data_IF_607180513661
#
_entry.id   IF_607180513661
#
_cell.length_a   1.000
_cell.length_b   1.000
_cell.length_c   1.000
_cell.angle_alpha   90.00
_cell.angle_beta   90.00
_cell.angle_gamma   90.00
#
_symmetry.space_group_name_H-M   'P 1'
#
loop_
_entity.id
_entity.type
_entity.pdbx_description
1 polymer ?
#
# COMPACT_ATOMS: atom_id res chain seq x y z
N UNK A 1 21.75 -2.50 13.84
CA UNK A 1 21.25 -3.85 13.57
C UNK A 1 21.01 -4.51 11.97
N UNK A 2 21.28 -5.76 11.77
CA UNK A 2 21.31 -6.72 10.60
C UNK A 2 19.84 -7.10 10.77
N UNK A 3 19.34 -6.89 9.71
CA UNK A 3 18.07 -7.68 9.26
C UNK A 3 17.81 -8.82 9.04
N UNK A 4 16.88 -9.27 10.16
CA UNK A 4 16.40 -10.58 10.53
C UNK A 4 16.16 -11.75 9.08
N UNK A 5 16.27 -11.35 8.29
CA UNK A 5 16.35 -12.43 6.71
C UNK A 5 17.74 -12.72 7.05
N UNK A 6 18.83 -11.93 7.43
CA UNK A 6 20.23 -12.49 7.01
C UNK A 6 20.67 -14.30 7.96
N UNK A 7 19.34 -14.06 8.85
CA UNK A 7 19.78 -15.83 9.35
C UNK A 7 19.50 -16.74 8.76
N UNK A 8 19.03 -16.67 7.22
CA UNK A 8 18.64 -17.47 6.53
C UNK A 8 19.84 -17.74 5.36
N UNK A 9 21.52 -16.60 5.35
CA UNK A 9 22.42 -16.25 4.23
C UNK A 9 23.62 -16.25 4.99
N UNK A 10 24.64 -16.78 4.60
CA UNK A 10 25.89 -16.66 5.26
C UNK A 10 26.32 -15.59 4.50
N UNK A 11 27.01 -14.79 5.24
CA UNK A 11 28.23 -13.49 4.60
C UNK A 11 29.48 -14.02 4.35
N UNK A 12 29.60 -13.87 2.57
CA UNK A 12 30.53 -14.65 2.23
C UNK A 12 31.99 -13.93 1.83
N UNK A 13 31.62 -12.76 1.46
CA UNK A 13 32.23 -11.58 1.01
C UNK A 13 31.68 -9.86 2.14
N UNK A 14 32.82 -9.45 2.49
CA UNK A 14 32.35 -8.71 3.78
C UNK A 14 32.02 -7.19 2.80
N UNK A 15 31.40 -6.33 2.75
CA UNK A 15 31.41 -5.15 2.48
C UNK A 15 32.96 -4.47 2.55
N UNK A 16 33.52 -4.45 1.58
CA UNK A 16 34.88 -3.27 1.70
C UNK A 16 34.36 -2.04 1.25
N UNK A 17 33.61 -1.57 0.80
CA UNK A 17 33.11 -0.01 0.52
C UNK A 17 32.04 0.03 1.01
N UNK A 18 31.73 1.82 0.80
CA UNK A 18 30.71 2.12 1.08
C UNK A 18 29.28 1.98 -0.09
N UNK A 19 30.20 1.53 -1.41
CA UNK A 19 29.58 1.30 -3.09
C UNK A 19 29.55 0.09 -2.92
N UNK A 20 30.00 -1.02 -2.39
CA UNK A 20 30.32 -2.94 -2.34
C UNK A 20 28.85 -3.15 -1.43
N UNK A 21 28.02 -3.93 -1.95
CA UNK A 21 26.87 -4.58 -0.86
C UNK A 21 27.76 -6.23 -0.54
N UNK A 22 27.64 -6.21 0.56
CA UNK A 22 28.10 -8.15 0.81
C UNK A 22 27.57 -8.67 -0.68
N UNK A 23 28.31 -10.18 0.04
CA UNK A 23 27.95 -11.41 -1.17
C UNK A 23 27.09 -12.67 -0.22
N UNK A 24 26.15 -13.01 -0.31
CA UNK A 24 25.88 -13.85 0.88
C UNK A 24 25.06 -15.35 0.02
N UNK A 25 25.70 -16.31 0.43
CA UNK A 25 25.24 -17.44 0.35
C UNK A 25 24.00 -17.56 0.99
N UNK A 26 22.98 -18.82 -0.27
CA UNK A 26 21.63 -19.08 0.72
C UNK A 26 21.84 -19.96 1.43
N UNK A 27 21.42 -20.69 2.50
CA UNK A 27 21.70 -21.48 3.14
C UNK A 27 20.98 -23.25 2.55
N UNK A 28 19.52 -22.84 2.07
CA UNK A 28 19.08 -23.70 1.60
C UNK A 28 19.56 -24.62 0.22
N UNK A 29 19.93 -23.36 -0.79
CA UNK A 29 19.85 -23.96 -2.16
C UNK A 29 21.39 -23.62 -2.26
N UNK A 30 22.76 -23.08 -1.67
CA UNK A 30 24.07 -22.62 -1.69
C UNK A 30 24.41 -21.82 -3.02
N UNK A 31 23.79 -21.03 -3.62
CA UNK A 31 23.02 -20.09 -4.29
C UNK A 31 24.16 -19.00 -3.90
N UNK A 32 24.60 -18.15 -4.46
CA UNK A 32 25.64 -16.93 -4.19
C UNK A 32 24.10 -15.96 -4.74
N UNK A 33 24.08 -14.62 -3.60
CA UNK A 33 22.91 -13.34 -4.32
C UNK A 33 23.81 -12.51 -3.27
N UNK A 34 23.13 -11.21 -3.90
CA UNK A 34 23.35 -9.70 -3.26
C UNK A 34 22.99 -9.81 -1.94
N UNK A 35 23.73 -8.92 -0.97
CA UNK A 35 23.53 -9.10 0.27
C UNK A 35 22.65 -7.90 0.71
N UNK A 36 21.38 -7.39 -0.58
CA UNK A 36 20.46 -6.75 -0.52
C UNK A 36 18.98 -7.45 -0.16
N UNK A 37 18.83 -7.01 1.66
CA UNK A 37 17.63 -7.63 1.91
C UNK A 37 16.53 -7.77 0.84
N UNK A 38 15.88 -6.49 0.95
CA UNK A 38 14.73 -6.17 -0.33
C UNK A 38 14.64 -6.59 -1.31
N UNK A 39 15.90 -6.65 -1.97
CA UNK A 39 16.25 -6.69 -3.90
C UNK A 39 16.69 -8.06 -3.58
N UNK A 40 17.29 -9.14 -3.12
CA UNK A 40 17.72 -10.16 -3.54
C UNK A 40 17.66 -11.06 -2.82
N UNK A 41 17.53 -11.06 -1.59
CA UNK A 41 17.28 -12.24 -0.61
C UNK A 41 15.90 -12.51 0.04
N UNK A 42 15.00 -11.47 0.37
CA UNK A 42 13.59 -11.72 0.31
C UNK A 42 13.19 -12.58 -0.89
N UNK A 43 13.15 -11.89 -2.05
CA UNK A 43 13.01 -12.31 -3.38
C UNK A 43 13.64 -13.91 -3.60
N UNK A 44 14.53 -13.90 -3.01
CA UNK A 44 15.60 -15.25 -3.52
C UNK A 44 14.60 -16.31 -2.85
N UNK A 45 14.78 -16.22 -1.22
CA UNK A 45 13.85 -16.77 -0.52
C UNK A 45 12.22 -17.35 -0.83
N UNK A 46 11.40 -16.59 -1.22
CA UNK A 46 10.43 -16.76 -1.57
C UNK A 46 10.13 -17.24 -2.98
N UNK A 47 10.74 -16.89 -3.89
CA UNK A 47 10.35 -17.02 -5.18
C UNK A 47 11.44 -17.86 -5.98
N UNK A 48 13.05 -17.91 -6.07
CA UNK A 48 13.66 -18.70 -6.56
C UNK A 48 14.24 -20.20 -5.55
N UNK A 49 13.99 -19.62 -4.13
CA UNK A 49 14.43 -20.92 -3.60
C UNK A 49 13.51 -21.96 -3.23
N UNK A 50 13.54 -23.15 -4.13
CA UNK A 50 12.92 -24.15 -4.27
C UNK A 50 13.28 -24.75 -2.09
N UNK A 51 14.07 -24.55 -1.78
CA UNK A 51 14.52 -25.54 -0.64
C UNK A 51 14.51 -24.70 0.58
N UNK A 52 14.02 -23.33 0.44
CA UNK A 52 13.57 -22.78 1.53
C UNK A 52 12.42 -23.20 2.05
N UNK A 53 12.58 -23.86 3.39
CA UNK A 53 10.96 -23.96 4.31
C UNK A 53 9.68 -22.83 4.11
N UNK A 54 8.44 -23.53 3.79
CA UNK A 54 7.42 -22.80 4.27
C UNK A 54 7.52 -21.91 4.93
N UNK A 55 8.16 -22.12 6.79
CA UNK A 55 7.43 -21.36 7.61
C UNK A 55 8.70 -20.26 7.38
N UNK A 56 9.91 -19.97 6.33
CA UNK A 56 10.61 -18.82 6.28
C UNK A 56 9.44 -18.06 5.51
N UNK A 57 9.31 -18.67 4.44
CA UNK A 57 8.52 -18.03 3.15
C UNK A 57 7.28 -17.38 4.02
N UNK A 58 6.60 -18.14 4.85
CA UNK A 58 5.45 -17.10 5.29
C UNK A 58 5.72 -16.12 6.32
N UNK A 59 7.34 -16.28 7.00
CA UNK A 59 7.35 -15.09 8.64
C UNK A 59 7.84 -13.72 7.44
N UNK A 60 8.29 -14.33 6.46
CA UNK A 60 8.72 -13.18 5.35
C UNK A 60 7.97 -12.42 4.41
N UNK A 61 6.62 -12.87 4.16
CA UNK A 61 5.42 -12.49 3.76
C UNK A 61 4.01 -11.66 4.84
N UNK A 62 4.61 -11.59 6.00
CA UNK A 62 3.84 -10.87 6.91
C UNK A 62 2.60 -12.24 7.67
N UNK A 63 2.02 -11.36 8.12
CA UNK A 63 0.74 -12.50 9.13
C UNK A 63 -0.07 -12.65 7.71
N UNK A 64 -0.27 -13.08 6.77
CA UNK A 64 -1.47 -13.46 5.78
C UNK A 64 -1.95 -14.51 7.10
N UNK A 65 -3.88 -13.63 7.08
CA UNK A 65 -4.50 -14.25 7.85
C UNK A 65 -5.35 -14.92 6.85
N UNK A 66 -4.94 -16.20 7.41
CA UNK A 66 -5.14 -17.47 6.30
C UNK A 66 -6.92 -18.03 6.96
N UNK A 67 -7.71 -16.80 5.76
CA UNK A 67 -8.76 -17.54 5.96
C UNK A 67 -9.14 -18.78 5.05
N UNK A 68 -8.91 -20.05 6.34
CA UNK A 68 -9.50 -21.10 6.06
C UNK A 68 -10.88 -21.14 5.71
N UNK A 69 -11.30 -21.31 4.53
CA UNK A 69 -12.30 -22.08 4.08
C UNK A 69 -12.89 -22.88 4.54
N UNK A 70 -13.83 -22.74 5.34
CA UNK A 70 -14.89 -23.70 5.88
C UNK A 70 -16.54 -22.93 5.59
N UNK A 71 -16.54 -23.91 4.37
CA UNK A 71 -17.91 -24.10 3.77
C UNK A 71 -19.01 -24.49 4.67
N UNK A 72 -19.77 -23.67 4.60
CA UNK A 72 -21.49 -24.75 4.77
C UNK A 72 -22.78 -23.83 4.01
N UNK A 73 -22.97 -24.88 3.14
CA UNK A 73 -24.37 -25.08 2.99
C UNK A 73 -25.38 -24.13 2.82
N UNK A 74 -25.76 -23.90 1.55
CA UNK A 74 -26.95 -22.99 1.18
C UNK A 74 -28.45 -23.62 1.53
N UNK A 75 -29.14 -23.22 1.88
CA UNK A 75 -30.03 -22.44 0.88
C UNK A 75 -31.29 -21.20 1.34
N UNK A 76 -31.75 -20.70 0.20
CA UNK A 76 -32.69 -19.95 0.00
C UNK A 76 -33.28 -18.62 0.68
N UNK A 77 -34.17 -17.78 -0.09
CA UNK A 77 -35.09 -16.74 -0.13
C UNK A 77 -35.02 -15.53 -0.10
N UNK A 78 -35.01 -14.69 -1.05
CA UNK A 78 -36.08 -13.56 -1.21
C UNK A 78 -36.44 -12.40 0.02
N UNK A 79 -36.22 -11.06 -0.41
CA UNK A 79 -36.21 -10.12 -1.59
C UNK A 79 -36.19 -9.12 -0.84
N UNK A 80 -35.58 -7.93 -1.70
CA UNK A 80 -36.31 -6.68 -1.92
C UNK A 80 -35.67 -5.66 -0.89
N UNK A 81 -35.30 -4.40 -1.59
CA UNK A 81 -35.44 -2.97 -1.17
C UNK A 81 -34.49 -2.79 -0.43
N UNK A 82 -33.90 -1.07 0.28
CA UNK A 82 -34.33 0.13 -0.60
C UNK A 82 -33.25 1.11 -0.35
N UNK A 83 -33.17 2.12 -1.33
CA UNK A 83 -32.29 3.19 -0.86
C UNK A 83 -32.51 4.28 -0.18
N UNK A 84 -31.33 5.08 0.78
CA UNK A 84 -31.21 6.18 0.97
C UNK A 84 -30.40 6.50 1.94
N UNK A 85 -29.43 7.03 1.82
CA UNK A 85 -29.00 8.85 1.19
C UNK A 85 -28.96 9.28 2.65
N UNK A 86 -28.54 10.25 3.59
CA UNK A 86 -28.52 11.31 4.03
C UNK A 86 -27.38 11.76 4.57
N UNK A 87 -26.80 12.71 4.65
CA UNK A 87 -25.53 13.71 5.28
C UNK A 87 -26.53 14.71 6.36
N UNK A 88 -26.46 14.92 7.66
CA UNK A 88 -26.33 15.95 8.11
C UNK A 88 -25.16 16.14 9.27
N UNK A 89 -24.41 17.80 8.94
CA UNK A 89 -23.56 17.79 9.03
C UNK A 89 -24.50 19.28 10.61
N UNK A 90 -23.80 19.26 11.52
CA UNK A 90 -24.00 20.46 12.93
C UNK A 90 -24.04 19.24 13.94
N UNK A 91 -23.47 20.28 14.74
CA UNK A 91 -22.52 21.17 15.34
C UNK A 91 -21.95 21.92 16.65
N UNK A 92 -21.60 23.19 16.87
CA UNK A 92 -20.67 23.21 17.65
C UNK A 92 -20.82 23.00 19.09
N UNK A 93 -19.70 22.20 20.25
CA UNK A 93 -19.65 22.22 20.95
C UNK A 93 -18.02 22.11 21.65
N UNK A 94 -17.87 23.40 22.02
CA UNK A 94 -16.99 23.87 22.82
C UNK A 94 -16.77 23.06 24.13
N UNK A 95 -15.75 23.01 24.99
CA UNK A 95 -15.19 22.23 26.12
C UNK A 95 -15.66 20.34 26.73
N UNK A 96 -14.46 20.22 26.97
CA UNK A 96 -13.95 20.19 28.56
C UNK A 96 -12.48 19.47 28.78
N UNK A 97 -11.56 20.48 29.30
CA UNK A 97 -10.47 19.87 29.82
C UNK A 97 -10.88 18.73 30.48
N UNK A 98 -10.57 17.17 30.29
CA UNK A 98 -9.61 16.64 31.65
C UNK A 98 -8.54 16.34 30.87
N UNK A 99 -7.57 16.22 31.91
CA UNK A 99 -6.23 16.36 31.83
C UNK A 99 -6.43 14.85 33.27
N UNK A 100 -5.95 13.86 32.38
CA UNK A 100 -5.75 12.70 33.11
C UNK A 100 -4.37 11.92 33.49
N UNK A 101 -3.25 11.95 34.59
CA UNK A 101 -1.99 11.56 34.65
C UNK A 101 -1.93 9.99 34.09
N UNK A 102 -2.14 10.31 32.60
CA UNK A 102 -1.92 8.67 32.00
C UNK A 102 -0.39 8.08 32.53
N UNK A 103 -0.61 6.86 32.55
CA UNK A 103 0.88 6.24 33.28
C UNK A 103 1.79 6.37 31.85
N UNK A 104 3.36 6.41 32.08
CA UNK A 104 3.76 7.00 30.43
C UNK A 104 4.13 5.49 29.47
N UNK A 105 3.99 4.61 30.01
CA UNK A 105 3.97 3.43 28.86
C UNK A 105 2.97 3.43 27.45
N UNK A 106 1.69 4.00 28.05
CA UNK A 106 0.94 4.05 27.06
C UNK A 106 0.60 5.03 26.35
N UNK A 107 1.56 6.49 26.12
CA UNK A 107 1.01 7.61 25.61
C UNK A 107 1.92 7.29 24.09
N UNK A 108 3.28 6.51 24.23
CA UNK A 108 3.65 6.48 23.23
C UNK A 108 3.10 5.09 22.09
N UNK A 109 2.27 4.00 22.41
CA UNK A 109 1.72 3.76 21.72
C UNK A 109 0.03 4.52 20.85
N UNK A 110 -0.08 5.26 21.63
CA UNK A 110 -1.16 6.31 21.12
C UNK A 110 -0.81 7.46 20.21
N UNK A 111 0.72 8.03 20.69
CA UNK A 111 1.29 8.79 20.01
C UNK A 111 1.86 8.10 18.16
N UNK A 112 2.33 6.71 18.57
CA UNK A 112 2.39 5.97 17.07
C UNK A 112 1.06 6.01 15.89
N UNK A 113 0.06 5.55 16.71
CA UNK A 113 -1.00 5.31 15.93
C UNK A 113 -1.66 6.87 15.55
N UNK A 114 -1.67 7.72 16.14
CA UNK A 114 -2.12 9.16 15.72
C UNK A 114 -0.83 9.50 14.71
N UNK A 115 0.35 9.05 14.56
CA UNK A 115 1.40 9.42 13.68
C UNK A 115 0.78 8.49 12.14
N UNK A 116 0.73 7.16 12.45
CA UNK A 116 0.32 5.93 11.21
C UNK A 116 -1.61 6.69 10.66
N UNK A 117 -2.15 7.25 11.58
CA UNK A 117 -3.47 8.02 11.31
C UNK A 117 -3.15 8.98 10.19
N UNK A 118 -2.12 10.07 10.50
CA UNK A 118 -2.06 10.75 9.81
C UNK A 118 -0.83 10.97 8.51
N UNK A 119 -0.65 9.87 8.20
CA UNK A 119 0.18 9.31 6.86
C UNK A 119 -0.49 8.79 6.35
N UNK A 120 -1.80 7.89 6.90
CA UNK A 120 -2.79 7.62 6.21
C UNK A 120 -4.01 8.61 5.35
N UNK A 121 -4.02 9.76 6.29
CA UNK A 121 -4.67 10.62 5.53
C UNK A 121 -4.25 11.12 4.74
N UNK A 122 -3.27 11.56 5.00
CA UNK A 122 -2.33 12.14 3.17
C UNK A 122 -2.14 11.67 2.64
N UNK A 123 -2.20 10.54 2.62
CA UNK A 123 -2.02 9.54 1.80
C UNK A 123 -3.45 9.30 0.66
N UNK A 124 -4.47 9.39 1.37
CA UNK A 124 -5.73 9.38 0.89
C UNK A 124 -5.92 10.87 0.04
N UNK A 125 -5.84 11.68 0.81
CA UNK A 125 -5.79 13.06 0.33
C UNK A 125 -4.51 13.23 -1.13
N UNK A 126 -3.81 12.42 -1.10
CA UNK A 126 -2.75 12.53 -2.50
C UNK A 126 -3.30 11.85 -3.59
N UNK A 127 -4.12 10.50 -2.99
CA UNK A 127 -4.77 9.61 -4.17
C UNK A 127 -5.39 10.10 -4.34
N UNK A 128 -6.76 10.70 -3.36
CA UNK A 128 -8.08 11.62 -4.26
C UNK A 128 -7.47 12.55 -5.24
N UNK A 129 -6.61 13.39 -4.70
CA UNK A 129 -6.51 14.51 -6.05
C UNK A 129 -5.96 14.16 -6.98
N UNK A 130 -4.97 12.82 -6.93
CA UNK A 130 -4.97 12.05 -8.66
C UNK A 130 -5.90 11.78 -9.45
N UNK A 131 -6.90 11.12 -8.58
CA UNK A 131 -8.13 11.05 -8.89
C UNK A 131 -8.89 11.73 -9.98
N UNK A 132 -8.97 12.51 -8.78
CA UNK A 132 -9.63 14.16 -10.19
C UNK A 132 -8.95 14.49 -10.91
N UNK A 133 -7.55 14.85 -11.22
CA UNK A 133 -7.06 14.94 -12.30
C UNK A 133 -6.54 14.14 -12.94
N UNK A 134 -7.17 12.82 -13.23
CA UNK A 134 -7.33 11.93 -13.97
C UNK A 134 -8.93 12.08 -14.40
N UNK A 135 -9.79 11.91 -13.76
CA UNK A 135 -11.23 12.60 -14.31
C UNK A 135 -11.62 13.51 -15.08
N UNK A 136 -11.04 14.22 -14.84
CA UNK A 136 -10.62 15.75 -15.34
C UNK A 136 -10.13 15.37 -17.26
N UNK A 137 -9.09 14.61 -16.92
CA UNK A 137 -8.36 14.31 -18.26
C UNK A 137 -9.05 13.54 -18.94
N UNK A 138 -9.92 12.42 -18.41
CA UNK A 138 -10.61 11.93 -19.10
C UNK A 138 -11.77 12.21 -19.58
N UNK A 139 -12.31 13.50 -19.02
CA UNK A 139 -13.38 14.21 -19.35
C UNK A 139 -13.15 15.25 -20.53
N UNK A 140 -12.02 16.00 -20.50
CA UNK A 140 -11.40 16.54 -21.31
C UNK A 140 -11.12 15.62 -22.82
N UNK A 141 -10.23 14.50 -22.46
CA UNK A 141 -9.88 13.56 -23.79
C UNK A 141 -11.40 13.80 -24.57
N UNK A 142 -12.60 12.95 -23.38
CA UNK A 142 -13.82 12.80 -24.34
C UNK A 142 -14.69 13.52 -25.04
N UNK A 143 -14.36 14.79 -24.78
CA UNK A 143 -14.83 16.46 -24.82
C UNK A 143 -14.35 16.29 -26.35
N UNK A 144 -13.23 16.06 -26.68
CA UNK A 144 -11.89 16.54 -27.68
C UNK A 144 -12.79 15.59 -28.60
N UNK A 145 -12.64 14.25 -28.50
CA UNK A 145 -13.14 12.39 -29.16
C UNK A 145 -14.26 13.28 -30.00
N UNK A 146 -15.47 14.13 -29.30
CA UNK A 146 -16.66 14.01 -29.68
C UNK A 146 -16.64 15.70 -30.51
N UNK A 147 -15.91 16.61 -30.12
CA UNK A 147 -15.08 17.55 -31.04
C UNK A 147 -14.57 17.43 -32.06
N UNK A 148 -14.21 16.23 -32.39
CA UNK A 148 -13.32 15.54 -33.23
C UNK A 148 -14.33 14.85 -34.71
N UNK A 149 -15.21 14.57 -34.01
CA UNK A 149 -16.51 13.45 -34.76
C UNK A 149 -17.41 14.32 -34.93
N UNK A 150 -17.34 16.03 -34.73
CA UNK A 150 -18.38 16.63 -35.41
C UNK A 150 -17.33 17.68 -36.30
N UNK A 151 -16.79 17.41 -37.28
CA UNK A 151 -15.67 17.74 -37.72
C UNK A 151 -14.83 18.95 -37.12
N UNK A 152 -14.71 19.52 -36.35
CA UNK A 152 -13.97 20.25 -35.58
C UNK A 152 -12.46 20.63 -35.84
N UNK A 153 -12.05 21.37 -36.16
CA UNK A 153 -10.24 21.17 -36.60
C UNK A 153 -9.59 20.97 -35.30
N UNK A 154 -8.37 20.76 -35.09
CA UNK A 154 -7.43 20.03 -33.40
C UNK A 154 -7.12 21.44 -33.26
N UNK A 155 -6.71 22.46 -33.94
CA UNK A 155 -6.30 23.85 -33.30
C UNK A 155 -7.50 24.82 -32.75
N UNK A 156 -8.76 24.46 -33.18
CA UNK A 156 -10.06 25.23 -32.64
C UNK A 156 -10.39 24.58 -30.95
N UNK A 157 -9.88 23.07 -31.18
CA UNK A 157 -10.36 22.30 -30.18
C UNK A 157 -9.26 22.90 -28.89
N UNK A 158 -7.99 22.73 -29.36
CA UNK A 158 -7.19 23.13 -28.07
C UNK A 158 -6.75 24.56 -27.76
N UNK A 159 -7.64 25.22 -28.67
CA UNK A 159 -7.88 27.23 -28.04
C UNK A 159 -9.32 26.97 -27.54
N UNK A 160 -9.97 26.04 -27.60
CA UNK A 160 -11.45 26.30 -26.25
C UNK A 160 -11.37 25.22 -25.23
N UNK A 161 -10.63 24.48 -25.33
CA UNK A 161 -10.10 23.39 -23.95
C UNK A 161 -9.55 24.13 -23.06
N UNK A 162 -9.79 24.83 -21.64
CA UNK A 162 -8.90 25.40 -20.99
C UNK A 162 -7.56 24.71 -20.53
N UNK A 163 -6.54 25.40 -20.91
CA UNK A 163 -4.87 25.05 -20.47
C UNK A 163 -4.55 25.11 -19.15
N UNK A 164 -4.09 24.47 -18.51
CA UNK A 164 -3.56 23.59 -17.26
C UNK A 164 -2.93 24.88 -16.60
#
# INVERSE_FOLDING_TARGET
MRHAVWEHFEEIEPRTSSKTHPKAKCNYCNEQVRGQPKRFLIPHLLKKCLQAPPSVKQQLQGPQIQRSSLTPTTPASEEASDVELESEVAAEGLELVIQSPQPQGLRSQTQLQRLELMRLKTNVAKYRAKAMEAEFMAEKLAVWIKLKDLGVPDDEIERSLPSL
#
